data_IF_360356319513
#
_entry.id   IF_360356319513
#
_cell.length_a   1.000
_cell.length_b   1.000
_cell.length_c   1.000
_cell.angle_alpha   90.00
_cell.angle_beta   90.00
_cell.angle_gamma   90.00
#
_symmetry.space_group_name_H-M   'P 1'
#
loop_
_entity.id
_entity.type
_entity.pdbx_description
1 polymer ?
#
# COMPACT_ATOMS: atom_id res chain seq x y z
N UNK A 1 -11.23 -11.14 7.96
CA UNK A 1 -12.43 -11.18 7.05
C UNK A 1 -12.66 -10.40 5.65
N UNK A 2 -11.25 -10.28 4.81
CA UNK A 2 -11.50 -9.59 3.91
C UNK A 2 -10.38 -11.12 2.61
N UNK A 3 -10.00 -12.32 3.08
CA UNK A 3 -9.87 -12.97 2.18
C UNK A 3 -11.03 -13.81 1.14
N UNK A 4 -12.13 -13.99 1.64
CA UNK A 4 -13.47 -14.87 1.84
C UNK A 4 -14.42 -14.32 0.44
N UNK A 5 -13.48 -13.12 -0.27
CA UNK A 5 -14.50 -12.62 -1.65
C UNK A 5 -13.44 -12.91 -3.22
N UNK A 6 -12.58 -13.83 -2.94
CA UNK A 6 -12.08 -13.65 -4.23
C UNK A 6 -11.97 -15.40 -4.71
N UNK A 7 -11.97 -16.04 -3.59
CA UNK A 7 -12.23 -17.32 -3.68
C UNK A 7 -13.77 -18.04 -4.55
N UNK A 8 -14.44 -17.04 -4.64
CA UNK A 8 -15.82 -17.76 -5.65
C UNK A 8 -16.28 -16.94 -7.01
N UNK A 9 -14.86 -16.52 -7.57
CA UNK A 9 -14.94 -16.72 -9.22
C UNK A 9 -14.47 -17.44 -10.00
N UNK A 10 -13.80 -18.76 -9.45
CA UNK A 10 -13.31 -20.25 -10.23
C UNK A 10 -14.53 -20.78 -10.72
N UNK A 11 -15.39 -20.61 -11.07
CA UNK A 11 -16.61 -21.29 -11.30
C UNK A 11 -17.39 -21.10 -12.52
N UNK A 12 -17.01 -19.94 -13.78
CA UNK A 12 -17.62 -19.19 -14.64
C UNK A 12 -16.30 -18.90 -15.77
N UNK A 13 -15.67 -20.36 -16.09
CA UNK A 13 -14.57 -20.43 -17.46
C UNK A 13 -15.02 -21.41 -18.18
N UNK A 14 -16.04 -20.73 -19.37
CA UNK A 14 -15.87 -21.11 -20.50
C UNK A 14 -15.83 -20.27 -21.44
N UNK A 15 -15.48 -19.77 -22.26
CA UNK A 15 -15.27 -18.75 -23.77
C UNK A 15 -15.39 -17.00 -22.85
N UNK A 16 -14.43 -16.46 -22.85
CA UNK A 16 -14.02 -15.36 -22.53
C UNK A 16 -12.45 -15.02 -23.86
N UNK A 17 -12.83 -14.51 -24.99
CA UNK A 17 -11.64 -14.11 -25.49
C UNK A 17 -11.17 -12.88 -25.34
N UNK A 18 -9.71 -12.81 -24.52
CA UNK A 18 -9.19 -11.57 -24.08
C UNK A 18 -8.92 -11.07 -25.65
N UNK A 19 -9.35 -10.04 -25.93
CA UNK A 19 -9.20 -9.31 -27.55
C UNK A 19 -8.38 -8.13 -27.04
N UNK A 20 -7.02 -7.99 -27.77
CA UNK A 20 -6.25 -6.86 -27.08
C UNK A 20 -6.95 -5.23 -28.21
N UNK A 21 -7.54 -4.79 -26.69
CA UNK A 21 -8.24 -3.19 -27.57
C UNK A 21 -7.11 -2.37 -28.11
N UNK A 22 -7.35 -1.78 -28.89
CA UNK A 22 -6.04 -0.63 -29.20
C UNK A 22 -7.32 0.64 -28.75
N UNK A 23 -6.11 1.38 -27.51
CA UNK A 23 -7.18 2.37 -26.95
C UNK A 23 -5.90 3.97 -26.93
N UNK A 24 -6.41 5.27 -26.88
CA UNK A 24 -5.40 5.93 -26.98
C UNK A 24 -5.24 6.37 -25.00
N UNK A 25 -4.32 6.20 -24.86
CA UNK A 25 -3.82 6.92 -23.57
C UNK A 25 -3.31 8.61 -23.74
N UNK A 26 -4.29 9.48 -23.25
CA UNK A 26 -3.97 10.95 -22.66
C UNK A 26 -3.79 10.97 -21.82
N UNK A 27 -2.67 12.03 -21.14
CA UNK A 27 -1.86 12.30 -20.06
C UNK A 27 -1.98 14.07 -20.48
N UNK A 28 -2.07 14.30 -19.39
CA UNK A 28 -1.91 16.15 -19.61
C UNK A 28 -1.06 16.57 -18.73
N UNK A 29 0.29 16.94 -18.86
CA UNK A 29 1.34 17.34 -18.05
C UNK A 29 1.53 18.51 -18.13
N UNK A 30 1.30 19.45 -18.41
CA UNK A 30 0.46 21.26 -18.35
C UNK A 30 -1.06 21.05 -18.08
N UNK A 31 -1.63 21.60 -17.55
CA UNK A 31 -2.97 22.82 -17.54
C UNK A 31 -3.08 23.79 -16.53
N UNK A 32 -3.29 25.13 -17.22
CA UNK A 32 -3.94 26.03 -16.90
C UNK A 32 -4.73 26.32 -17.40
N UNK A 33 -5.83 26.78 -18.00
CA UNK A 33 -6.67 27.32 -18.49
C UNK A 33 -7.70 28.12 -17.69
N UNK A 34 -8.49 29.41 -18.33
CA UNK A 34 -8.78 30.00 -17.49
C UNK A 34 -10.08 29.64 -16.44
N UNK A 35 -10.09 30.18 -15.00
CA UNK A 35 -11.20 29.25 -14.51
C UNK A 35 -12.58 30.20 -14.54
N UNK A 36 -13.49 29.21 -14.57
CA UNK A 36 -14.76 29.67 -14.51
C UNK A 36 -16.21 28.87 -14.12
N UNK A 37 -17.08 29.17 -13.95
CA UNK A 37 -18.41 27.91 -13.51
C UNK A 37 -18.33 27.50 -14.60
N UNK A 38 -18.46 25.97 -14.32
CA UNK A 38 -18.82 24.81 -15.37
C UNK A 38 -17.78 24.98 -16.87
N UNK A 39 -17.03 25.85 -16.71
CA UNK A 39 -15.66 26.27 -18.04
C UNK A 39 -16.92 26.88 -18.99
N UNK A 40 -17.35 27.84 -18.76
CA UNK A 40 -18.26 28.87 -19.72
C UNK A 40 -17.24 29.87 -20.81
N UNK A 41 -15.91 30.41 -20.31
CA UNK A 41 -14.92 30.66 -21.05
C UNK A 41 -14.18 30.00 -21.59
N UNK A 42 -12.80 29.81 -20.96
CA UNK A 42 -12.12 28.97 -21.89
C UNK A 42 -12.22 27.50 -21.73
N UNK A 43 -12.22 26.13 -22.45
CA UNK A 43 -12.16 25.07 -21.58
C UNK A 43 -11.31 23.98 -22.82
N UNK A 44 -10.95 22.96 -22.03
CA UNK A 44 -10.69 21.78 -23.32
C UNK A 44 -11.86 20.82 -23.04
N UNK A 45 -11.94 20.28 -24.16
CA UNK A 45 -13.00 19.13 -24.02
C UNK A 45 -12.73 18.13 -24.84
N UNK A 46 -13.02 16.79 -24.23
CA UNK A 46 -12.65 15.26 -24.46
C UNK A 46 -13.82 15.12 -24.46
N UNK A 47 -13.37 13.75 -25.66
CA UNK A 47 -14.68 12.80 -25.97
C UNK A 47 -13.87 11.59 -26.56
N UNK A 48 -14.74 10.07 -26.62
CA UNK A 48 -14.19 9.22 -26.29
C UNK A 48 -14.89 8.48 -27.56
N UNK A 49 -14.20 8.99 -28.78
CA UNK A 49 -13.83 8.33 -30.39
C UNK A 49 -13.42 9.59 -31.40
N UNK A 50 -13.59 9.67 -32.66
CA UNK A 50 -12.81 10.11 -33.51
C UNK A 50 -13.60 11.48 -33.80
N UNK A 51 -14.64 11.45 -33.50
CA UNK A 51 -15.75 12.83 -33.84
C UNK A 51 -16.29 13.18 -32.58
N UNK A 52 -17.04 14.88 -33.12
CA UNK A 52 -16.83 15.91 -32.08
C UNK A 52 -18.50 15.50 -31.33
N UNK A 53 -19.05 14.44 -32.22
CA UNK A 53 -20.72 14.34 -31.89
C UNK A 53 -20.54 12.71 -30.72
N UNK A 54 -19.42 12.04 -30.72
CA UNK A 54 -19.01 11.06 -29.89
C UNK A 54 -19.25 11.29 -28.19
N UNK A 55 -19.32 10.61 -27.35
CA UNK A 55 -19.65 10.58 -25.99
C UNK A 55 -18.86 11.61 -25.16
N UNK A 56 -18.99 12.43 -24.71
CA UNK A 56 -18.49 13.74 -23.67
C UNK A 56 -17.93 12.90 -22.63
N UNK A 57 -16.43 12.95 -22.61
CA UNK A 57 -15.67 12.54 -21.56
C UNK A 57 -15.74 13.42 -20.17
N UNK A 58 -15.25 15.28 -20.68
CA UNK A 58 -15.84 16.37 -20.22
C UNK A 58 -15.24 17.15 -20.74
N UNK A 59 -15.37 18.46 -20.08
CA UNK A 59 -14.63 19.45 -20.34
C UNK A 59 -14.26 20.54 -19.02
N UNK A 60 -13.18 20.66 -19.56
CA UNK A 60 -11.80 21.20 -18.04
C UNK A 60 -11.51 22.52 -18.50
N UNK A 61 -11.16 23.17 -17.27
CA UNK A 61 -10.87 24.58 -17.43
C UNK A 61 -9.71 24.70 -15.72
N UNK A 62 -9.34 25.97 -15.43
CA UNK A 62 -8.57 26.51 -14.07
C UNK A 62 -7.40 25.64 -14.29
N UNK A 63 -7.01 25.07 -12.88
CA UNK A 63 -5.65 24.39 -12.52
C UNK A 63 -6.37 23.04 -12.58
N UNK A 64 -7.43 22.58 -12.82
CA UNK A 64 -7.78 20.68 -12.47
C UNK A 64 -7.91 20.38 -13.51
N UNK A 65 -6.08 19.54 -13.32
CA UNK A 65 -5.63 18.99 -14.97
C UNK A 65 -7.10 18.16 -15.00
N UNK A 66 -7.06 17.69 -16.52
CA UNK A 66 -8.40 16.52 -17.01
C UNK A 66 -7.65 15.20 -16.66
N UNK A 67 -8.30 13.85 -15.82
CA UNK A 67 -8.14 12.62 -15.49
C UNK A 67 -7.13 12.10 -16.96
N UNK A 68 -6.18 11.21 -16.61
CA UNK A 68 -6.11 10.78 -17.29
C UNK A 68 -6.90 9.67 -18.09
N UNK A 69 -6.87 9.95 -19.28
CA UNK A 69 -8.28 9.78 -20.15
C UNK A 69 -7.68 8.62 -21.04
N UNK A 70 -8.41 7.11 -21.26
CA UNK A 70 -8.05 5.94 -21.93
C UNK A 70 -9.22 5.98 -22.63
N UNK A 71 -9.28 5.93 -23.88
CA UNK A 71 -10.47 5.56 -24.63
C UNK A 71 -10.77 4.14 -25.18
N UNK A 72 -11.93 3.89 -25.33
CA UNK A 72 -12.84 3.03 -25.97
C UNK A 72 -12.27 2.47 -26.93
N UNK A 73 -11.84 3.26 -27.93
CA UNK A 73 -11.26 2.86 -29.14
C UNK A 73 -9.97 3.38 -29.81
N UNK A 74 -9.50 3.35 -31.11
CA UNK A 74 -8.27 3.94 -31.27
C UNK A 74 -8.33 5.61 -31.51
N UNK A 75 -9.14 6.17 -30.68
CA UNK A 75 -9.67 8.09 -30.95
C UNK A 75 -10.42 8.28 -30.17
N UNK A 76 -9.26 9.68 -29.89
CA UNK A 76 -10.17 10.62 -29.21
C UNK A 76 -9.86 11.90 -29.99
N UNK A 77 -11.15 12.54 -29.49
CA UNK A 77 -11.71 13.85 -30.45
C UNK A 77 -11.41 15.23 -28.94
N UNK A 78 -10.48 16.20 -29.05
CA UNK A 78 -10.12 17.09 -28.08
C UNK A 78 -10.31 18.50 -29.28
N UNK A 79 -11.24 19.25 -28.22
CA UNK A 79 -11.41 20.53 -28.31
C UNK A 79 -11.27 21.24 -27.64
N UNK A 80 -10.30 22.42 -28.03
CA UNK A 80 -9.97 24.01 -27.19
C UNK A 80 -11.22 24.94 -27.66
N UNK A 81 -11.39 25.35 -26.88
CA UNK A 81 -12.09 26.78 -26.96
C UNK A 81 -11.52 27.72 -26.22
N UNK A 82 -11.96 29.06 -26.50
CA UNK A 82 -11.05 30.07 -25.78
C UNK A 82 -11.86 31.71 -26.66
N UNK A 83 -11.98 32.48 -25.17
CA UNK A 83 -12.63 33.52 -25.73
C UNK A 83 -11.77 34.70 -25.91
N UNK A 84 -12.01 35.77 -26.03
CA UNK A 84 -10.78 37.33 -26.46
C UNK A 84 -11.04 37.71 -25.33
N UNK A 85 -10.85 37.42 -23.87
CA UNK A 85 -10.48 37.63 -22.48
C UNK A 85 -9.17 37.23 -21.70
N UNK A 86 -8.62 36.78 -21.01
CA UNK A 86 -7.71 36.61 -20.04
C UNK A 86 -6.64 35.39 -20.93
N UNK A 87 -5.69 35.95 -20.75
CA UNK A 87 -4.30 34.65 -21.72
C UNK A 87 -4.08 33.65 -20.15
N UNK A 88 -4.12 32.32 -20.34
CA UNK A 88 -3.72 31.64 -19.63
C UNK A 88 -2.13 30.72 -19.99
N UNK A 89 -1.63 29.58 -19.62
CA UNK A 89 -0.63 28.88 -20.12
C UNK A 89 -1.26 27.58 -20.73
N UNK A 90 -2.31 27.49 -21.38
CA UNK A 90 -2.96 26.51 -22.12
C UNK A 90 -3.22 25.05 -21.21
N UNK A 91 -2.52 24.07 -22.08
CA UNK A 91 -2.27 22.93 -21.96
C UNK A 91 -1.35 22.34 -22.48
N UNK A 92 -0.83 21.47 -21.93
CA UNK A 92 -0.13 20.09 -22.58
C UNK A 92 0.01 19.07 -22.79
N UNK A 93 -0.16 17.91 -23.35
CA UNK A 93 -0.84 16.47 -23.20
C UNK A 93 -0.27 15.61 -24.37
N UNK A 94 0.18 14.67 -23.67
CA UNK A 94 0.77 13.50 -24.85
C UNK A 94 -0.04 12.52 -24.86
N UNK A 95 -0.34 12.06 -26.10
CA UNK A 95 -1.02 10.71 -26.03
C UNK A 95 -0.37 9.52 -26.78
N UNK A 96 -0.92 8.10 -26.55
CA UNK A 96 0.23 6.89 -26.82
C UNK A 96 -0.90 5.67 -27.10
N UNK A 97 -0.54 5.20 -27.93
CA UNK A 97 -1.40 3.77 -28.48
C UNK A 97 -1.24 2.87 -27.37
N UNK A 98 -1.70 2.21 -26.60
CA UNK A 98 -1.85 1.47 -25.52
C UNK A 98 -2.63 0.34 -25.87
N UNK A 99 -2.00 -0.98 -26.31
CA UNK A 99 -2.27 -2.20 -26.04
C UNK A 99 -3.08 -2.65 -24.62
N UNK A 100 -4.54 -2.60 -24.49
CA UNK A 100 -5.15 -3.09 -23.22
C UNK A 100 -5.47 -4.54 -22.96
N UNK A 101 -5.47 -5.06 -22.24
CA UNK A 101 -6.27 -6.45 -21.93
C UNK A 101 -7.51 -5.92 -21.75
N UNK A 102 -8.53 -5.87 -22.24
CA UNK A 102 -9.85 -5.63 -21.94
C UNK A 102 -10.76 -6.48 -21.87
N UNK A 103 -11.53 -7.20 -20.96
CA UNK A 103 -12.71 -8.46 -20.74
C UNK A 103 -13.70 -7.82 -21.11
N UNK A 104 -14.18 -8.24 -22.56
CA UNK A 104 -15.10 -7.63 -23.46
C UNK A 104 -16.03 -8.72 -22.36
N UNK A 105 -17.50 -8.31 -21.74
CA UNK A 105 -18.24 -8.99 -20.91
C UNK A 105 -19.53 -8.40 -21.46
N UNK A 106 -20.31 -9.50 -21.69
CA UNK A 106 -21.78 -9.36 -21.90
C UNK A 106 -22.27 -9.40 -20.68
N UNK A 107 -22.91 -7.83 -20.35
CA UNK A 107 -23.61 -7.25 -19.14
C UNK A 107 -25.00 -6.48 -19.46
N UNK A 108 -25.90 -7.25 -18.70
CA UNK A 108 -27.24 -7.40 -18.64
C UNK A 108 -27.47 -5.77 -17.51
N UNK A 109 -27.94 -4.74 -18.19
CA UNK A 109 -28.06 -3.58 -17.38
C UNK A 109 -29.49 -4.05 -16.89
N UNK A 110 -29.26 -3.62 -15.51
CA UNK A 110 -30.71 -3.73 -14.74
C UNK A 110 -31.33 -2.69 -14.75
N UNK A 111 -31.39 -1.37 -15.18
CA UNK A 111 -32.38 -0.66 -16.11
C UNK A 111 -33.08 -0.73 -17.04
N UNK A 112 -32.48 -1.60 -18.01
CA UNK A 112 -33.29 -1.80 -19.37
C UNK A 112 -33.54 -3.16 -19.69
N UNK A 113 -32.74 -4.24 -19.00
CA UNK A 113 -32.90 -5.30 -19.60
C UNK A 113 -31.97 -6.04 -20.16
N UNK A 114 -31.79 -5.19 -21.37
CA UNK A 114 -30.74 -5.25 -22.56
C UNK A 114 -28.97 -5.96 -22.10
N UNK A 115 -29.27 -6.76 -23.08
CA UNK A 115 -27.77 -7.44 -22.87
C UNK A 115 -26.57 -6.71 -24.50
N UNK A 116 -25.63 -6.10 -23.41
CA UNK A 116 -24.69 -5.08 -24.06
C UNK A 116 -23.13 -5.36 -24.00
N UNK A 117 -22.59 -5.73 -25.13
CA UNK A 117 -21.44 -5.87 -24.86
C UNK A 117 -20.32 -4.46 -23.77
N UNK A 118 -20.37 -4.55 -22.52
CA UNK A 118 -19.32 -3.54 -21.95
C UNK A 118 -18.22 -3.67 -21.64
N UNK A 119 -16.86 -3.01 -21.43
CA UNK A 119 -15.86 -2.69 -20.91
C UNK A 119 -15.90 -2.68 -19.00
N UNK A 120 -15.25 -3.55 -18.35
CA UNK A 120 -15.19 -3.86 -17.04
C UNK A 120 -13.97 -2.68 -16.85
N UNK A 121 -13.75 -1.96 -15.88
CA UNK A 121 -12.50 -1.15 -15.43
C UNK A 121 -12.92 -1.18 -14.14
N UNK A 122 -11.77 -1.50 -13.49
CA UNK A 122 -11.20 -1.80 -11.93
C UNK A 122 -9.80 -0.23 -11.72
N UNK A 123 -10.35 -0.06 -10.72
CA UNK A 123 -9.50 1.39 -10.12
C UNK A 123 -9.74 1.20 -8.85
N UNK A 124 -8.48 2.04 -8.34
CA UNK A 124 -8.49 1.66 -6.56
C UNK A 124 -8.50 2.87 -6.00
N UNK A 125 -9.75 2.34 -4.85
CA UNK A 125 -10.39 3.95 -3.82
C UNK A 125 -9.05 4.01 -3.06
N UNK A 126 -8.46 2.99 -2.64
CA UNK A 126 -7.21 3.80 -1.13
C UNK A 126 -6.40 2.69 -1.57
N UNK A 127 -4.76 2.70 -1.69
CA UNK A 127 -3.55 2.11 -1.24
C UNK A 127 -3.54 1.63 0.42
N UNK A 128 -3.12 0.69 0.66
CA UNK A 128 -2.56 -0.03 1.96
C UNK A 128 -1.49 0.44 2.57
N UNK A 129 -0.39 0.28 3.87
CA UNK A 129 0.54 0.28 3.89
C UNK A 129 1.66 -0.25 3.92
N UNK A 130 1.19 -1.49 3.35
CA UNK A 130 1.80 -2.78 3.04
C UNK A 130 1.27 -3.20 1.58
N UNK A 131 1.53 -2.92 0.37
CA UNK A 131 0.84 -3.23 -0.86
C UNK A 131 1.44 -4.52 -1.50
N UNK A 132 0.42 -5.80 -1.21
CA UNK A 132 1.27 -7.28 -2.13
C UNK A 132 0.41 -7.19 -3.29
N UNK A 133 1.33 -7.68 -4.32
CA UNK A 133 0.78 -7.35 -5.85
C UNK A 133 1.46 -9.01 -6.14
N UNK A 134 0.36 -10.23 -6.64
CA UNK A 134 0.37 -11.00 -7.03
C UNK A 134 0.33 -11.10 -8.51
N UNK A 135 1.19 -11.96 -9.13
CA UNK A 135 1.56 -11.53 -10.35
C UNK A 135 0.54 -13.40 -10.94
N UNK A 136 -0.30 -12.92 -12.01
CA UNK A 136 -0.83 -14.25 -11.90
C UNK A 136 0.31 -15.59 -13.05
N UNK A 137 0.78 -15.87 -13.25
CA UNK A 137 1.55 -16.52 -13.76
C UNK A 137 1.38 -18.20 -14.65
N UNK A 138 0.45 -18.39 -14.03
CA UNK A 138 0.31 -19.96 -14.00
C UNK A 138 -0.93 -19.52 -14.56
N UNK A 139 -1.74 -20.28 -15.53
CA UNK A 139 -2.95 -20.74 -16.18
C UNK A 139 -3.15 -21.91 -16.31
N UNK A 140 -4.59 -22.74 -16.05
CA UNK A 140 -4.93 -24.03 -16.16
C UNK A 140 -5.21 -24.56 -17.73
N UNK A 141 -4.81 -24.82 -18.45
CA UNK A 141 -5.47 -24.82 -20.15
C UNK A 141 -5.75 -26.76 -19.68
N UNK A 142 -6.70 -27.69 -20.10
CA UNK A 142 -7.35 -28.22 -20.03
C UNK A 142 -7.04 -29.28 -18.69
N UNK A 143 -6.85 -28.76 -17.69
CA UNK A 143 -5.87 -29.58 -16.33
C UNK A 143 -4.38 -29.57 -16.60
N UNK A 144 -3.70 -28.98 -17.67
CA UNK A 144 -2.65 -29.07 -17.31
C UNK A 144 -1.83 -27.40 -17.01
N UNK A 145 -0.95 -26.68 -16.16
CA UNK A 145 -0.79 -25.95 -15.41
C UNK A 145 0.78 -25.36 -16.63
N UNK A 146 0.27 -23.96 -16.97
CA UNK A 146 1.58 -23.46 -17.69
C UNK A 146 1.96 -22.35 -17.11
N UNK A 147 3.41 -21.79 -16.97
CA UNK A 147 3.83 -20.68 -16.12
C UNK A 147 4.33 -20.27 -17.58
N UNK A 148 3.43 -18.94 -17.38
CA UNK A 148 4.04 -17.64 -18.41
C UNK A 148 5.61 -17.33 -18.47
N UNK A 149 6.07 -17.28 -19.97
CA UNK A 149 7.88 -16.64 -19.55
C UNK A 149 7.84 -15.62 -19.72
N UNK A 150 7.27 -14.15 -20.00
CA UNK A 150 7.09 -13.01 -19.77
C UNK A 150 7.25 -12.55 -18.24
N UNK A 151 9.03 -11.82 -18.07
CA UNK A 151 9.34 -11.59 -17.14
C UNK A 151 8.74 -9.57 -16.92
N UNK A 152 8.42 -10.20 -15.70
CA UNK A 152 7.60 -8.49 -15.55
C UNK A 152 8.98 -7.69 -15.03
N UNK A 153 9.08 -6.68 -15.98
CA UNK A 153 10.20 -5.68 -14.61
C UNK A 153 9.30 -4.47 -13.48
N UNK A 154 9.78 -4.50 -12.51
CA UNK A 154 9.24 -4.10 -11.58
C UNK A 154 10.05 -2.86 -10.99
N UNK A 155 10.12 -2.16 -10.43
CA UNK A 155 10.67 -0.83 -8.89
C UNK A 155 11.01 -1.30 -8.34
N UNK A 156 12.35 -1.25 -7.44
CA UNK A 156 12.94 -1.54 -6.10
C UNK A 156 12.55 -0.20 -5.53
N UNK A 157 11.92 1.04 -6.04
CA UNK A 157 11.72 2.54 -5.47
C UNK A 157 10.92 3.43 -5.87
N UNK A 158 10.31 4.07 -5.83
CA UNK A 158 9.15 4.92 -6.29
C UNK A 158 8.36 4.03 -7.24
N UNK A 159 7.47 2.88 -6.76
CA UNK A 159 6.33 2.70 -7.64
C UNK A 159 5.46 3.81 -6.99
N UNK A 160 4.80 4.31 -7.98
CA UNK A 160 3.59 5.72 -7.55
C UNK A 160 2.20 4.67 -8.03
N UNK A 161 1.70 4.41 -6.89
CA UNK A 161 0.40 3.91 -7.01
C UNK A 161 -1.26 4.76 -7.58
N UNK A 162 -0.82 5.79 -7.79
CA UNK A 162 -1.83 7.38 -8.20
C UNK A 162 -1.86 7.16 -9.64
N UNK A 163 -1.39 6.52 -10.25
CA UNK A 163 -2.01 6.32 -11.62
C UNK A 163 -2.82 5.40 -11.51
N UNK A 164 -3.45 4.43 -10.67
CA UNK A 164 -4.13 3.29 -10.76
C UNK A 164 -5.64 3.24 -9.59
N UNK A 165 -4.99 4.79 -9.22
CA UNK A 165 -5.97 5.22 -8.19
C UNK A 165 -7.80 5.72 -9.02
N UNK A 166 -8.93 5.81 -8.18
CA UNK A 166 -9.34 7.00 -8.28
C UNK A 166 -9.49 8.56 -8.09
N UNK A 167 -9.73 9.32 -9.14
CA UNK A 167 -9.26 10.43 -8.87
C UNK A 167 -9.12 11.81 -8.46
N UNK A 168 -9.79 11.33 -6.69
CA UNK A 168 -10.54 12.34 -6.12
C UNK A 168 -9.74 11.93 -4.74
N UNK A 169 -8.38 11.73 -4.82
CA UNK A 169 -7.85 11.35 -3.45
C UNK A 169 -6.20 11.79 -3.47
N UNK A 170 -5.86 12.60 -4.42
CA UNK A 170 -4.54 12.99 -4.66
C UNK A 170 -4.29 14.33 -3.30
N UNK A 171 -5.17 15.42 -2.88
CA UNK A 171 -4.82 16.13 -2.71
C UNK A 171 -4.28 16.57 -1.43
N UNK A 172 -4.58 15.80 -0.67
CA UNK A 172 -3.90 15.80 1.04
C UNK A 172 -2.50 15.78 1.03
N UNK A 173 -2.13 16.95 1.95
CA UNK A 173 -0.83 16.79 1.98
C UNK A 173 -0.01 15.86 2.78
N UNK A 174 -0.72 14.98 3.28
CA UNK A 174 -0.40 13.66 4.53
C UNK A 174 -0.72 12.63 3.58
N UNK A 175 -1.35 12.29 2.26
CA UNK A 175 -1.87 11.18 0.95
C UNK A 175 -0.45 10.88 0.44
N UNK A 176 0.49 10.12 1.02
CA UNK A 176 1.34 9.33 0.03
C UNK A 176 1.06 8.34 -1.09
N UNK A 177 1.35 8.24 -2.09
CA UNK A 177 1.11 7.31 -2.89
C UNK A 177 1.99 6.17 -3.59
N UNK A 178 3.23 7.02 -3.03
CA UNK A 178 5.08 5.75 -3.58
C UNK A 178 5.00 4.71 -2.49
N UNK A 179 5.66 3.61 -2.97
CA UNK A 179 6.15 2.37 -2.24
C UNK A 179 7.59 2.00 -2.67
N UNK A 180 7.96 2.03 -1.65
CA UNK A 180 9.26 0.89 -1.55
C UNK A 180 9.38 -0.49 -1.46
N UNK A 181 9.73 -1.43 -2.35
CA UNK A 181 9.92 -2.51 -2.47
C UNK A 181 10.90 -3.40 -1.60
N UNK A 182 9.54 -3.81 -0.42
CA UNK A 182 10.78 -4.74 0.82
C UNK A 182 11.22 -6.21 0.54
N UNK A 183 10.15 -7.17 -0.23
CA UNK A 183 10.62 -8.38 -0.59
C UNK A 183 10.04 -8.98 -1.74
N UNK A 184 10.31 -9.31 -2.42
CA UNK A 184 9.65 -10.38 -3.48
C UNK A 184 10.03 -11.76 -3.57
N UNK A 185 8.94 -12.69 -3.63
CA UNK A 185 8.78 -14.21 -3.33
C UNK A 185 9.40 -14.33 -5.56
N UNK A 186 9.74 -15.35 -5.48
CA UNK A 186 10.08 -15.94 -6.93
C UNK A 186 9.92 -17.74 -6.53
N UNK A 187 8.72 -17.68 -7.77
CA UNK A 187 8.74 -19.42 -8.47
C UNK A 187 9.93 -19.51 -9.25
N UNK A 188 11.00 -20.95 -9.21
CA UNK A 188 11.38 -21.29 -9.80
C UNK A 188 11.03 -22.79 -10.02
N UNK A 189 11.03 -22.71 -11.78
CA UNK A 189 10.54 -24.09 -11.63
C UNK A 189 11.90 -24.76 -11.63
N UNK A 190 12.31 -26.31 -10.98
CA UNK A 190 13.19 -27.22 -10.58
C UNK A 190 12.80 -28.19 -11.90
N UNK A 191 11.84 -28.99 -11.77
CA UNK A 191 11.40 -30.21 -12.55
C UNK A 191 9.75 -29.90 -13.28
N UNK A 192 9.25 -31.04 -14.13
CA UNK A 192 8.28 -30.32 -14.51
C UNK A 192 6.94 -30.90 -13.77
N UNK A 193 7.25 -31.31 -12.44
CA UNK A 193 6.10 -31.94 -11.13
C UNK A 193 6.51 -30.91 -9.85
N UNK A 194 7.95 -30.04 -9.52
CA UNK A 194 8.05 -29.39 -8.66
C UNK A 194 8.01 -28.25 -9.08
N UNK A 195 7.86 -27.23 -8.13
CA UNK A 195 7.77 -25.62 -8.03
C UNK A 195 8.81 -25.82 -6.71
N UNK A 196 9.93 -24.68 -6.87
CA UNK A 196 10.54 -23.73 -5.64
C UNK A 196 10.26 -22.70 -5.39
N UNK A 197 9.95 -22.39 -4.20
CA UNK A 197 9.93 -20.62 -3.69
C UNK A 197 11.37 -20.24 -3.23
N UNK A 198 11.37 -19.29 -3.40
CA UNK A 198 12.36 -18.49 -2.94
C UNK A 198 12.30 -17.00 -2.45
N UNK A 199 13.23 -16.42 -1.73
CA UNK A 199 12.54 -15.01 -1.74
C UNK A 199 13.81 -14.23 -1.39
N UNK A 200 13.67 -12.73 -2.10
CA UNK A 200 14.68 -11.57 -1.63
C UNK A 200 14.32 -11.17 -0.76
N UNK A 201 14.85 -10.08 0.25
CA UNK A 201 13.99 -9.11 1.26
C UNK A 201 15.01 -7.95 2.20
N UNK A 202 14.91 -7.01 2.22
CA UNK A 202 15.69 -5.68 2.46
C UNK A 202 15.78 -5.69 3.62
N UNK A 203 16.64 -6.11 4.45
CA UNK A 203 17.09 -5.48 5.76
C UNK A 203 16.75 -4.33 6.33
N UNK A 204 16.20 -3.82 7.03
CA UNK A 204 16.23 -2.64 7.46
C UNK A 204 17.05 -2.00 8.21
N UNK A 205 17.75 -2.99 9.55
CA UNK A 205 18.99 -2.56 10.18
C UNK A 205 19.97 -2.05 9.76
N UNK A 206 20.32 -2.83 8.11
CA UNK A 206 21.72 -2.05 7.87
C UNK A 206 21.30 -2.04 6.08
N UNK A 207 20.08 -2.14 5.62
CA UNK A 207 19.61 -1.57 3.82
C UNK A 207 20.64 -1.98 3.52
N UNK A 208 20.22 -3.82 3.75
CA UNK A 208 20.94 -4.80 2.20
C UNK A 208 19.83 -5.86 1.96
N UNK A 209 20.08 -6.25 0.60
CA UNK A 209 19.58 -7.39 0.13
C UNK A 209 19.92 -8.79 0.71
N UNK A 210 18.89 -9.63 0.90
CA UNK A 210 19.72 -11.07 1.39
C UNK A 210 18.49 -11.81 0.38
N UNK A 211 19.04 -13.18 -0.25
CA UNK A 211 18.08 -14.02 -0.52
C UNK A 211 17.94 -15.29 0.75
N UNK A 212 16.72 -15.69 0.36
CA UNK A 212 16.84 -16.78 1.30
C UNK A 212 15.93 -17.67 0.43
N UNK A 213 16.52 -18.96 0.60
CA UNK A 213 16.68 -20.24 -0.47
C UNK A 213 16.86 -21.08 1.49
N UNK A 214 15.45 -21.87 1.29
CA UNK A 214 15.65 -22.79 2.47
C UNK A 214 15.85 -21.63 3.61
N UNK A 215 17.32 -23.01 4.19
CA UNK A 215 18.07 -22.73 5.30
C UNK A 215 19.29 -21.46 4.71
N UNK A 216 19.68 -21.51 3.39
CA UNK A 216 20.31 -20.83 3.17
C UNK A 216 20.04 -19.42 3.22
N UNK A 217 20.76 -18.85 3.83
CA UNK A 217 21.08 -17.37 3.67
C UNK A 217 22.08 -16.38 3.26
N UNK A 218 21.93 -15.68 1.86
CA UNK A 218 22.99 -15.17 0.82
C UNK A 218 22.49 -13.44 0.84
N UNK A 219 23.74 -12.48 1.33
CA UNK A 219 23.80 -11.03 0.95
C UNK A 219 23.66 -11.13 -0.53
N UNK A 220 23.05 -10.17 -1.41
CA UNK A 220 23.10 -10.01 -2.61
C UNK A 220 22.95 -8.47 -2.91
N UNK A 221 22.77 -8.31 -4.16
CA UNK A 221 22.79 -6.79 -4.50
C UNK A 221 21.57 -5.90 -5.24
N UNK A 222 21.07 -5.25 -4.73
CA UNK A 222 19.98 -4.94 -5.39
C UNK A 222 19.77 -5.14 -7.19
N UNK A 223 20.49 -5.00 -7.80
CA UNK A 223 21.01 -5.25 -9.59
C UNK A 223 20.48 -6.54 -9.61
N UNK A 224 20.51 -7.40 -8.72
CA UNK A 224 20.14 -9.12 -8.87
C UNK A 224 18.57 -9.02 -8.50
N UNK A 225 18.35 -8.35 -7.62
CA UNK A 225 16.86 -8.08 -6.90
C UNK A 225 15.75 -7.97 -8.38
N UNK A 226 16.54 -6.70 -8.93
CA UNK A 226 15.82 -6.50 -10.21
C UNK A 226 15.57 -6.98 -11.31
N UNK A 227 16.28 -8.10 -11.34
CA UNK A 227 16.77 -9.16 -12.48
C UNK A 227 15.77 -10.42 -12.14
N UNK A 228 15.43 -10.62 -11.14
CA UNK A 228 14.72 -11.86 -11.26
C UNK A 228 12.88 -11.86 -11.34
N UNK A 229 13.18 -13.10 -11.63
CA UNK A 229 10.73 -12.99 -12.06
C UNK A 229 10.56 -13.48 -10.72
N UNK A 230 9.35 -12.14 -10.43
CA UNK A 230 8.96 -12.20 -9.50
C UNK A 230 7.45 -13.04 -9.44
N UNK A 231 7.17 -14.00 -8.45
CA UNK A 231 5.87 -14.19 -8.52
C UNK A 231 4.92 -13.69 -7.30
N UNK A 232 5.53 -12.58 -6.39
CA UNK A 232 4.68 -11.94 -5.38
C UNK A 232 5.88 -10.57 -5.00
N UNK A 233 5.01 -10.02 -5.31
CA UNK A 233 5.93 -8.50 -4.52
C UNK A 233 5.35 -8.11 -3.13
N UNK A 234 6.13 -7.56 -2.53
CA UNK A 234 6.01 -6.64 -1.10
C UNK A 234 6.21 -5.45 -0.90
N UNK A 235 5.18 -3.96 -1.25
CA UNK A 235 6.00 -3.08 -1.30
C UNK A 235 5.57 -2.53 0.04
N UNK A 236 6.18 -1.19 0.58
CA UNK A 236 6.02 -0.56 2.35
C UNK A 236 5.87 0.89 1.42
N UNK A 237 4.91 1.70 1.59
CA UNK A 237 4.45 2.81 1.82
C UNK A 237 5.33 3.86 2.22
N UNK A 238 5.59 4.74 1.36
CA UNK A 238 6.51 5.58 1.59
C UNK A 238 6.69 7.18 3.10
N UNK A 239 7.08 6.81 3.92
CA UNK A 239 6.75 7.52 4.94
C UNK A 239 7.40 9.20 4.89
N UNK A 240 6.81 10.36 3.69
CA UNK A 240 7.50 11.68 3.84
C UNK A 240 7.72 12.55 5.32
N UNK A 241 6.48 12.21 5.92
CA UNK A 241 6.62 13.04 7.74
C UNK A 241 7.46 12.24 8.64
N UNK A 242 7.79 11.02 8.89
CA UNK A 242 8.19 9.91 9.55
C UNK A 242 9.46 10.22 10.31
N UNK A 243 10.38 11.03 9.11
CA UNK A 243 11.53 11.26 9.68
C UNK A 243 11.71 12.26 10.50
N UNK A 244 11.13 13.57 10.41
CA UNK A 244 10.81 14.79 11.19
C UNK A 244 10.28 14.37 12.54
N UNK A 245 9.34 13.75 12.56
CA UNK A 245 8.98 12.86 14.03
C UNK A 245 9.84 12.18 14.81
N UNK A 246 10.03 11.45 14.21
CA UNK A 246 11.72 10.43 14.36
C UNK A 246 12.76 11.86 14.92
N UNK A 247 13.32 13.08 14.03
CA UNK A 247 14.46 13.20 14.62
C UNK A 247 13.57 14.35 16.07
N UNK A 248 12.48 14.71 15.83
CA UNK A 248 12.04 15.49 16.99
C UNK A 248 11.61 14.52 18.57
N UNK A 249 11.14 13.17 18.31
CA UNK A 249 11.14 12.73 19.49
C UNK A 249 13.01 12.00 19.69
N UNK A 250 13.71 11.81 18.95
CA UNK A 250 14.89 11.62 19.17
C UNK A 250 15.73 13.03 19.82
N UNK A 251 15.99 14.29 20.03
CA UNK A 251 15.61 15.62 20.06
C UNK A 251 14.73 15.68 21.85
N UNK A 252 13.80 15.29 21.84
CA UNK A 252 12.81 15.09 23.09
C UNK A 252 13.50 13.95 24.21
N UNK A 253 14.14 12.79 23.68
CA UNK A 253 14.42 11.81 24.54
C UNK A 253 15.95 12.32 25.01
N UNK A 254 16.55 13.14 24.44
CA UNK A 254 17.82 13.82 24.92
C UNK A 254 17.70 14.92 25.74
N UNK A 255 16.56 15.82 25.75
CA UNK A 255 16.54 16.27 26.61
C UNK A 255 15.59 16.23 27.88
N UNK A 256 14.63 15.47 27.83
CA UNK A 256 14.01 14.65 28.85
C UNK A 256 15.07 13.34 29.61
N UNK A 257 16.39 13.50 29.46
CA UNK A 257 16.94 12.21 29.70
C UNK A 257 17.25 11.70 31.15
N UNK A 258 16.96 12.70 31.70
CA UNK A 258 17.10 12.67 33.28
C UNK A 258 15.58 12.51 34.06
N UNK A 259 14.29 13.08 33.04
CA UNK A 259 13.35 12.68 33.81
C UNK A 259 13.01 11.42 33.75
N UNK A 260 11.39 10.99 35.20
CA UNK A 260 10.78 10.21 35.15
C UNK A 260 10.27 8.87 33.69
N UNK A 261 10.40 7.96 33.53
CA UNK A 261 9.83 7.08 32.44
C UNK A 261 8.14 6.53 33.01
N UNK A 262 7.70 7.49 33.28
CA UNK A 262 6.51 6.92 33.76
C UNK A 262 5.04 6.70 32.79
N UNK A 263 5.24 6.75 31.27
CA UNK A 263 4.49 6.80 30.75
C UNK A 263 5.03 5.67 30.02
N UNK A 264 3.77 4.64 29.37
CA UNK A 264 4.04 2.92 28.66
C UNK A 264 3.50 3.78 27.34
N UNK A 265 4.58 2.67 26.71
CA UNK A 265 3.62 2.64 25.12
C UNK A 265 3.88 1.04 24.84
N UNK A 266 3.10 0.74 23.90
CA UNK A 266 2.98 -0.69 23.70
C UNK A 266 3.87 -0.85 22.22
N UNK A 267 4.83 -2.21 22.88
CA UNK A 267 5.57 -2.43 21.73
C UNK A 267 5.10 -3.18 20.08
N UNK A 268 4.00 -3.47 20.32
CA UNK A 268 2.98 -3.27 19.15
C UNK A 268 2.55 -2.09 18.39
N UNK A 269 2.29 -1.03 19.14
CA UNK A 269 2.21 0.41 18.33
C UNK A 269 3.61 0.85 17.90
N UNK A 270 4.38 0.61 18.80
CA UNK A 270 5.99 1.17 18.53
C UNK A 270 6.38 0.19 17.03
N UNK A 271 6.02 -1.18 16.67
CA UNK A 271 6.33 -1.96 15.23
C UNK A 271 5.47 -1.10 14.79
N UNK A 272 4.36 -0.90 14.42
CA UNK A 272 3.76 -0.29 13.65
C UNK A 272 4.03 0.91 13.15
N UNK A 273 4.44 1.95 14.15
CA UNK A 273 4.88 3.05 13.79
C UNK A 273 6.74 3.04 13.21
N UNK A 274 7.39 2.11 13.56
CA UNK A 274 8.70 1.59 12.69
C UNK A 274 7.98 0.90 11.28
N UNK A 275 7.41 0.72 11.18
CA UNK A 275 6.85 -0.06 9.56
C UNK A 275 5.81 0.13 9.19
N UNK A 276 4.92 1.53 9.38
CA UNK A 276 4.13 2.09 8.66
C UNK A 276 4.35 3.13 8.42
N UNK A 277 3.62 4.04 7.49
CA UNK A 277 3.98 5.58 7.13
C UNK A 277 2.72 6.65 7.98
N UNK A 278 1.48 5.59 8.51
CA UNK A 278 0.25 5.73 8.83
C UNK A 278 -0.14 4.44 10.00
N UNK A 279 0.91 4.52 11.25
CA UNK A 279 1.00 3.54 12.18
C UNK A 279 -0.77 3.55 12.86
N UNK A 280 -1.53 4.51 13.01
CA UNK A 280 -2.56 4.99 13.66
C UNK A 280 -2.45 5.35 14.98
N UNK A 281 -3.62 5.50 15.48
CA UNK A 281 -4.09 6.14 16.82
C UNK A 281 -2.80 5.44 18.33
N UNK A 282 -2.68 6.00 19.36
CA UNK A 282 -1.90 5.18 19.76
C UNK A 282 -2.48 3.81 20.57
N UNK A 283 -2.85 3.14 20.30
CA UNK A 283 -3.13 1.66 21.18
C UNK A 283 -2.43 1.10 21.62
N UNK A 284 -2.59 1.08 23.45
CA UNK A 284 -1.80 0.39 24.13
C UNK A 284 -2.33 -1.20 24.49
N UNK A 285 -3.22 -1.35 23.90
CA UNK A 285 -4.07 -3.03 23.39
C UNK A 285 -3.97 -3.50 25.27
N UNK A 286 -4.19 -2.69 25.93
CA UNK A 286 -3.95 -2.91 27.89
C UNK A 286 -4.89 -3.97 27.99
N UNK A 287 -3.86 -5.46 28.41
CA UNK A 287 -5.53 -6.25 29.37
C UNK A 287 -5.56 -5.64 30.26
N UNK A 288 -6.49 -5.88 31.25
CA UNK A 288 -6.87 -6.15 32.72
C UNK A 288 -7.08 -6.99 32.97
N UNK A 289 -6.37 -7.10 34.42
CA UNK A 289 -6.05 -8.49 35.33
C UNK A 289 -7.21 -8.15 35.76
N UNK A 290 -7.35 -9.49 36.29
CA UNK A 290 -8.66 -9.88 37.58
C UNK A 290 -8.82 -9.17 38.81
N UNK A 291 -7.41 -8.39 39.08
CA UNK A 291 -7.43 -7.30 39.88
C UNK A 291 -7.37 -5.90 39.47
N UNK A 292 -8.47 -5.49 38.55
CA UNK A 292 -8.78 -4.32 37.96
C UNK A 292 -7.62 -3.32 37.42
N UNK A 293 -6.11 -3.93 37.47
CA UNK A 293 -5.02 -3.12 36.93
C UNK A 293 -4.91 -3.65 35.86
N UNK A 294 -3.79 -2.71 34.88
CA UNK A 294 -3.21 -3.21 33.70
C UNK A 294 -2.55 -4.21 33.92
N UNK A 295 -2.24 -5.77 33.38
CA UNK A 295 -1.40 -7.16 33.46
C UNK A 295 -0.04 -6.17 33.01
N UNK A 296 0.72 -6.69 34.16
CA UNK A 296 2.42 -6.27 33.65
C UNK A 296 2.91 -7.02 32.55
N UNK A 297 3.34 -6.43 31.24
CA UNK A 297 4.13 -7.38 30.63
C UNK A 297 4.84 -6.77 29.66
N UNK A 298 6.30 -7.86 29.59
CA UNK A 298 7.02 -7.05 28.78
C UNK A 298 6.69 -7.00 27.08
N UNK A 299 5.18 -6.40 27.17
CA UNK A 299 4.95 -5.75 25.69
C UNK A 299 4.78 -4.20 25.85
N UNK A 300 5.07 -3.67 26.93
CA UNK A 300 5.44 -2.31 26.79
C UNK A 300 6.67 -1.39 26.70
N UNK A 301 7.36 -0.33 26.54
CA UNK A 301 8.43 0.66 26.69
C UNK A 301 8.21 1.66 27.56
N UNK A 302 8.69 1.72 28.70
CA UNK A 302 8.76 3.36 29.62
C UNK A 302 9.39 4.39 28.43
N UNK A 303 8.28 5.94 28.91
CA UNK A 303 9.06 6.52 27.92
C UNK A 303 8.58 8.08 28.75
N UNK A 304 9.08 9.14 28.98
CA UNK A 304 9.00 10.30 29.44
C UNK A 304 8.05 11.29 28.96
N UNK A 305 7.32 12.27 29.79
CA UNK A 305 6.01 12.58 29.51
C UNK A 305 6.36 13.54 28.13
N UNK A 306 6.98 14.37 28.03
CA UNK A 306 7.41 15.10 26.72
C UNK A 306 7.50 14.26 25.04
N UNK A 307 7.84 12.64 25.61
CA UNK A 307 7.78 11.91 24.35
C UNK A 307 6.62 11.34 24.08
N UNK A 308 5.83 11.14 25.35
CA UNK A 308 4.56 10.66 25.72
C UNK A 308 3.64 12.00 24.73
N UNK A 309 3.21 13.35 25.50
CA UNK A 309 2.46 13.97 25.16
C UNK A 309 2.79 14.83 23.48
N UNK A 310 4.06 14.43 23.01
CA UNK A 310 4.57 14.82 21.54
C UNK A 310 3.44 13.71 20.58
N UNK A 311 3.39 12.39 21.02
CA UNK A 311 3.31 10.99 20.47
C UNK A 311 1.58 10.92 20.05
N UNK A 312 0.97 11.68 21.26
CA UNK A 312 -0.03 11.41 21.97
C UNK A 312 -0.94 12.82 20.56
N UNK A 313 -0.31 14.04 21.08
CA UNK A 313 -0.89 14.93 20.26
C UNK A 313 -0.57 14.73 18.50
N UNK A 314 0.14 14.39 18.06
CA UNK A 314 0.42 13.73 16.68
C UNK A 314 -0.30 12.82 15.93
N UNK A 315 -0.93 11.56 17.05
CA UNK A 315 -1.74 10.33 16.68
C UNK A 315 -2.63 10.25 17.08
N UNK A 316 -2.96 11.11 17.86
CA UNK A 316 -3.96 11.21 18.76
C UNK A 316 -4.01 9.30 19.45
N UNK A 317 -5.12 8.82 20.70
CA UNK A 317 -4.98 8.15 20.93
C UNK A 317 -5.70 7.80 22.23
N UNK A 318 -5.69 6.92 23.06
CA UNK A 318 -6.64 6.09 24.26
C UNK A 318 -5.75 6.30 25.11
N UNK A 319 -6.48 7.07 26.77
CA UNK A 319 -5.61 7.46 27.95
C UNK A 319 -4.23 7.14 28.14
N UNK A 320 -3.46 8.15 28.57
CA UNK A 320 -2.53 7.49 29.00
C UNK A 320 -2.20 6.10 30.17
N UNK A 321 -1.55 5.41 29.81
CA UNK A 321 -0.91 4.15 30.52
C UNK A 321 0.34 4.54 31.25
N UNK A 322 0.07 4.59 32.50
CA UNK A 322 1.29 4.77 33.60
C UNK A 322 1.56 3.87 34.07
N UNK A 323 3.26 3.53 34.81
CA UNK A 323 3.80 2.45 35.26
C UNK A 323 2.67 1.95 36.67
N UNK A 324 2.47 2.96 37.22
CA UNK A 324 1.13 2.85 38.64
C UNK A 324 -0.12 2.29 38.19
N UNK A 325 -0.51 2.04 36.86
CA UNK A 325 -1.45 0.96 36.65
C UNK A 325 -1.38 -0.01 36.18
N UNK A 326 0.20 -0.56 36.55
CA UNK A 326 0.46 -1.66 36.17
C UNK A 326 0.08 -2.88 37.45
N UNK A 327 -0.35 -3.61 37.29
CA UNK A 327 -0.75 -4.78 38.17
C UNK A 327 0.94 -5.07 38.89
N UNK A 328 0.97 -4.52 39.92
CA UNK A 328 2.27 -5.62 40.96
C UNK A 328 1.56 -6.56 41.45
N UNK A 329 0.91 -7.53 41.79
CA UNK A 329 1.00 -8.34 42.25
C UNK A 329 0.89 -9.73 40.60
N UNK A 330 0.04 -9.39 39.73
CA UNK A 330 0.30 -9.85 38.66
C UNK A 330 2.04 -9.93 37.86
N UNK A 331 2.74 -9.21 38.30
CA UNK A 331 4.20 -8.99 38.20
C UNK A 331 4.65 -9.71 38.99
N UNK A 332 4.85 -9.73 40.22
CA UNK A 332 5.29 -10.89 41.66
C UNK A 332 4.87 -12.53 40.85
N UNK A 333 3.51 -12.69 40.39
CA UNK A 333 3.48 -14.29 40.23
C UNK A 333 3.86 -14.74 38.97
N UNK A 334 4.18 -13.64 37.57
CA UNK A 334 4.45 -13.86 36.80
C UNK A 334 6.42 -14.10 36.88
N UNK A 335 7.30 -13.21 37.65
CA UNK A 335 8.10 -13.53 38.38
C UNK A 335 8.37 -14.46 38.76
N UNK A 336 7.62 -15.10 39.60
CA UNK A 336 7.89 -16.34 40.55
C UNK A 336 7.57 -17.71 39.67
N UNK A 337 6.54 -17.73 38.73
CA UNK A 337 6.79 -18.65 37.85
C UNK A 337 7.57 -18.63 36.54
N UNK A 338 8.44 -17.83 36.48
CA UNK A 338 9.84 -17.36 35.02
C UNK A 338 10.84 -18.38 35.84
N UNK A 339 11.02 -17.73 37.39
CA UNK A 339 12.12 -18.48 37.89
C UNK A 339 12.23 -19.48 38.46
N UNK A 340 10.78 -20.26 38.57
CA UNK A 340 10.59 -21.39 38.83
C UNK A 340 10.74 -22.04 37.29
N UNK A 341 10.56 -21.61 36.46
CA UNK A 341 10.69 -22.39 34.88
C UNK A 341 12.32 -22.43 34.31
N UNK A 342 12.95 -21.53 35.18
CA UNK A 342 14.26 -21.50 34.99
C UNK A 342 14.90 -22.76 35.68
N UNK A 343 14.56 -22.85 37.16
CA UNK A 343 14.47 -23.54 37.65
C UNK A 343 14.51 -25.30 37.22
N UNK A 344 13.87 -25.57 36.77
CA UNK A 344 13.13 -26.70 36.08
C UNK A 344 14.31 -26.85 34.55
N UNK A 345 15.08 -25.92 34.36
CA UNK A 345 15.64 -25.76 33.05
C UNK A 345 16.64 -26.12 33.54
N UNK A 346 17.17 -25.24 34.81
CA UNK A 346 18.79 -25.71 34.63
C UNK A 346 19.06 -26.82 36.15
N UNK A 347 17.85 -27.16 36.31
CA UNK A 347 18.29 -27.62 37.68
C UNK A 347 18.70 -27.63 38.51
N UNK A 348 18.66 -26.63 39.07
CA UNK A 348 19.53 -25.74 40.16
C UNK A 348 18.33 -26.13 41.71
N UNK A 349 19.12 -27.42 42.43
CA UNK A 349 18.48 -28.11 43.43
C UNK A 349 18.81 -26.57 44.77
N UNK A 350 17.64 -26.19 45.64
CA UNK A 350 17.98 -25.32 46.52
C UNK A 350 19.25 -25.87 47.83
N UNK A 351 19.69 -25.27 47.89
CA UNK A 351 21.22 -25.37 48.67
C UNK A 351 20.55 -24.72 50.12
N UNK A 352 19.39 -25.63 51.01
CA UNK A 352 18.93 -25.52 52.12
C UNK A 352 19.91 -25.21 53.21
N UNK A 353 20.35 -23.99 53.76
CA UNK A 353 21.10 -23.45 54.60
C UNK A 353 20.08 -23.43 56.16
#
# INVERSE_FOLDING_TARGET
MLVNKLSRMDKLESSRLVETVICNHLDVDSFYIEPSDECKFDYLEIRDGANGYDPLVGSYCGRSFPPIIISTGRALWLRFHSDENAEYSGFRAVYEEVKKPGVLVMFSCSNCGKQSVCIKRWRLLSVPEVLCIHIKLFTNVDGSLFKGADKIQFPLEGLDMRYYMKNDVADSYDYTTRYTLISVICHKETNETSGHFTCYCLNYSNNQWYHYDDEQVTRVNSEVVKKVQAYILFYRKEGTIKRRIMDKISLLRNLSKYEPKNFLISKKWLIRYNSFSKPGAVANDAKFCEHGKVKNSAEYVEITYPVWAYVQRIFGGGPAIMVEDLCEFCFEYELSEIQARVRREFNIEEVED
#
